data_IF_127353091175
#
_entry.id   IF_127353091175
#
_cell.length_a   1.000
_cell.length_b   1.000
_cell.length_c   1.000
_cell.angle_alpha   90.00
_cell.angle_beta   90.00
_cell.angle_gamma   90.00
#
_symmetry.space_group_name_H-M   'P 1'
#
loop_
_entity.id
_entity.type
_entity.pdbx_description
1 polymer ?
#
# COMPACT_ATOMS: atom_id res chain seq x y z
N UNK A 1 12.35 3.72 -5.24
CA UNK A 1 12.04 3.79 -6.56
C UNK A 1 12.22 5.04 -7.31
N UNK A 2 11.33 5.54 -6.73
CA UNK A 2 10.68 6.56 -7.14
C UNK A 2 12.07 8.13 -7.19
N UNK A 3 12.40 7.99 -5.85
CA UNK A 3 14.08 8.79 -5.80
C UNK A 3 15.25 8.51 -6.64
N UNK A 4 15.54 7.26 -6.89
CA UNK A 4 16.15 6.37 -7.82
C UNK A 4 16.00 7.36 -9.25
N UNK A 5 14.77 7.61 -9.52
CA UNK A 5 14.71 8.27 -11.35
C UNK A 5 14.25 10.04 -10.71
N UNK A 6 14.74 10.06 -9.85
CA UNK A 6 14.94 11.85 -9.16
C UNK A 6 13.57 12.35 -9.34
N UNK A 7 12.59 12.07 -9.04
CA UNK A 7 10.95 12.04 -8.69
C UNK A 7 11.13 12.73 -6.81
N UNK A 8 10.06 13.88 -6.84
CA UNK A 8 10.09 14.27 -5.68
C UNK A 8 8.78 13.95 -5.01
N UNK A 9 8.51 12.86 -5.06
CA UNK A 9 7.01 11.89 -4.81
C UNK A 9 7.15 10.93 -3.27
N UNK A 10 7.00 11.36 -2.32
CA UNK A 10 6.98 10.19 -1.59
C UNK A 10 5.63 9.26 -1.01
N UNK A 11 5.82 8.11 -0.34
CA UNK A 11 4.71 7.20 -0.27
C UNK A 11 4.66 7.22 1.62
N UNK A 12 3.54 6.62 1.96
CA UNK A 12 3.32 6.59 3.12
C UNK A 12 1.84 5.64 3.22
N UNK A 13 1.72 4.83 4.25
CA UNK A 13 0.75 3.62 3.94
C UNK A 13 -0.01 3.64 5.42
N UNK A 14 -1.20 3.23 5.23
CA UNK A 14 -2.53 3.33 6.67
C UNK A 14 -3.47 1.94 6.61
N UNK A 15 -3.94 1.65 7.04
CA UNK A 15 -4.83 0.07 7.41
C UNK A 15 -6.01 0.66 7.45
N UNK A 16 -6.69 0.05 6.76
CA UNK A 16 -8.36 0.26 6.45
C UNK A 16 -9.01 -0.10 7.73
N UNK A 17 -8.81 -1.40 7.96
CA UNK A 17 -9.44 -2.47 9.10
C UNK A 17 -8.04 -2.95 9.99
N UNK A 18 -7.56 -2.27 10.69
CA UNK A 18 -6.97 -2.66 11.99
C UNK A 18 -7.18 -4.20 12.91
N UNK A 19 -8.08 -3.87 12.94
CA UNK A 19 -8.93 -4.79 13.88
C UNK A 19 -9.38 -6.18 12.97
N UNK A 20 -8.62 -6.56 11.71
CA UNK A 20 -8.72 -7.55 11.25
C UNK A 20 -7.60 -7.93 10.84
N UNK A 21 -6.20 -7.35 11.38
CA UNK A 21 -5.04 -7.35 11.94
C UNK A 21 -4.63 -8.34 13.02
N UNK A 22 -4.93 -8.61 13.18
CA UNK A 22 -5.14 -9.23 14.80
C UNK A 22 -3.68 -10.63 14.89
N UNK A 23 -3.85 -11.30 13.61
CA UNK A 23 -2.51 -11.61 13.57
C UNK A 23 -0.89 -11.46 12.68
N UNK A 24 -1.37 -9.87 12.32
CA UNK A 24 0.09 -9.44 11.99
C UNK A 24 1.03 -8.99 13.53
N UNK A 25 2.12 -9.64 13.14
CA UNK A 25 2.87 -9.48 14.31
C UNK A 25 3.81 -8.37 13.93
N UNK A 26 4.27 -7.24 14.44
CA UNK A 26 5.01 -6.24 14.24
C UNK A 26 4.99 -4.92 13.13
N UNK A 27 5.68 -4.43 13.12
CA UNK A 27 6.00 -3.28 12.11
C UNK A 27 5.55 -3.76 10.58
N UNK A 28 6.06 -5.06 9.90
CA UNK A 28 5.93 -5.42 8.86
C UNK A 28 5.93 -6.92 8.96
N UNK A 29 5.33 -7.38 7.78
CA UNK A 29 5.08 -8.82 7.41
C UNK A 29 6.36 -9.10 7.30
N UNK A 30 6.74 -10.47 7.65
CA UNK A 30 7.71 -11.13 7.10
C UNK A 30 8.66 -11.25 6.04
N UNK A 31 7.49 -11.57 5.20
CA UNK A 31 7.25 -12.14 3.53
C UNK A 31 7.82 -11.10 3.25
N UNK A 32 7.34 -9.29 3.34
CA UNK A 32 7.58 -8.08 2.78
C UNK A 32 8.98 -7.66 2.98
N UNK A 33 9.49 -8.00 4.62
CA UNK A 33 10.67 -7.79 5.06
C UNK A 33 11.70 -8.37 4.31
N UNK A 34 11.62 -9.84 4.13
CA UNK A 34 12.14 -10.30 3.42
C UNK A 34 12.90 -10.47 1.43
N UNK A 35 11.44 -9.71 0.91
CA UNK A 35 11.40 -9.31 -0.35
C UNK A 35 11.95 -7.83 -0.54
N UNK A 36 12.02 -7.21 0.57
CA UNK A 36 12.78 -5.59 0.50
C UNK A 36 14.31 -5.93 0.81
N UNK A 37 14.76 -6.83 1.25
CA UNK A 37 15.72 -7.06 1.26
C UNK A 37 16.66 -7.48 -0.02
N UNK A 38 15.94 -8.76 -0.46
CA UNK A 38 16.32 -9.15 -1.86
C UNK A 38 16.46 -7.91 -3.13
N UNK A 39 15.61 -7.21 -2.29
CA UNK A 39 15.58 -5.96 -3.54
C UNK A 39 16.46 -4.88 -2.80
N UNK A 40 17.27 -4.95 -1.79
CA UNK A 40 18.39 -4.41 -1.50
C UNK A 40 17.75 -2.71 -1.36
N UNK A 41 16.18 -2.82 -0.53
CA UNK A 41 16.08 -1.57 -0.03
C UNK A 41 15.78 -1.87 1.67
N UNK A 42 16.29 -0.72 2.36
CA UNK A 42 16.38 -1.10 3.42
C UNK A 42 15.39 -0.34 4.33
N UNK A 43 15.22 -1.12 5.04
CA UNK A 43 13.87 -0.96 5.84
C UNK A 43 14.72 0.22 7.26
N UNK A 44 14.35 1.26 7.72
CA UNK A 44 14.62 2.01 9.04
C UNK A 44 14.09 0.75 10.50
N UNK A 45 15.62 1.23 10.94
CA UNK A 45 15.71 0.45 12.07
C UNK A 45 14.61 0.54 13.22
N UNK A 46 13.78 1.71 12.98
CA UNK A 46 12.69 2.62 13.96
C UNK A 46 10.99 2.14 12.97
N UNK A 47 11.16 1.13 12.12
CA UNK A 47 9.51 0.95 11.25
C UNK A 47 8.60 0.98 12.46
N UNK A 48 7.53 1.67 11.84
CA UNK A 48 6.18 1.80 13.31
C UNK A 48 5.18 1.04 12.75
N UNK A 49 4.90 0.68 13.80
CA UNK A 49 3.21 0.01 13.59
C UNK A 49 2.26 0.23 12.71
N UNK A 50 1.10 -0.16 12.06
CA UNK A 50 0.29 0.03 11.30
C UNK A 50 -0.60 0.79 12.16
N UNK A 51 -0.74 1.98 11.27
CA UNK A 51 -1.42 2.83 11.66
C UNK A 51 -2.93 3.16 11.02
N UNK A 52 -4.26 3.61 11.87
CA UNK A 52 -5.38 3.32 11.19
C UNK A 52 -5.70 4.35 9.72
N UNK A 53 -6.25 4.45 8.77
CA UNK A 53 -6.56 5.79 8.07
C UNK A 53 -7.28 6.70 8.81
N UNK A 54 -7.31 7.77 8.45
CA UNK A 54 -8.15 8.88 8.92
C UNK A 54 -8.53 10.24 7.66
N UNK A 55 -9.63 10.56 7.68
CA UNK A 55 -9.85 11.92 6.63
C UNK A 55 -9.23 12.85 6.19
N UNK A 56 -8.09 13.05 6.81
CA UNK A 56 -7.01 13.94 6.90
C UNK A 56 -5.91 13.18 5.51
N UNK A 57 -5.90 11.20 5.73
CA UNK A 57 -4.88 10.94 4.68
C UNK A 57 -5.61 11.15 3.35
N UNK A 58 -6.81 10.91 3.40
CA UNK A 58 -7.34 11.28 1.71
C UNK A 58 -7.50 12.83 1.56
N UNK A 59 -7.61 13.93 2.30
CA UNK A 59 -7.67 15.12 1.79
C UNK A 59 -5.80 15.64 2.09
N UNK A 60 -4.80 14.98 2.08
CA UNK A 60 -3.84 15.47 2.30
C UNK A 60 -2.95 14.75 1.32
N UNK A 61 -3.25 13.38 0.80
CA UNK A 61 -2.24 13.06 -0.30
C UNK A 61 -2.98 13.67 -1.95
N UNK A 62 -2.14 13.80 -2.52
CA UNK A 62 -2.20 13.81 -3.79
C UNK A 62 -2.89 12.65 -4.60
N UNK A 63 -2.29 11.45 -4.31
CA UNK A 63 -3.07 10.00 -4.71
C UNK A 63 -3.06 9.08 -3.97
N UNK A 64 -4.04 8.24 -3.85
CA UNK A 64 -4.78 7.07 -2.52
C UNK A 64 -4.97 6.37 -3.13
N UNK A 65 -4.29 5.35 -2.86
CA UNK A 65 -4.33 3.88 -4.01
C UNK A 65 -4.47 2.67 -2.74
N UNK A 66 -5.93 1.82 -2.77
CA UNK A 66 -5.96 0.58 -2.47
C UNK A 66 -5.86 -0.54 -2.87
N UNK A 67 -4.66 -1.16 -2.35
CA UNK A 67 -4.49 -2.52 -2.64
C UNK A 67 -5.10 -3.70 -3.35
N UNK A 68 -6.52 -4.02 -2.61
CA UNK A 68 -7.42 -5.36 -3.13
C UNK A 68 -9.17 -4.55 -3.07
N UNK A 69 -9.29 -4.23 -4.25
CA UNK A 69 -10.86 -4.12 -4.83
C UNK A 69 -11.60 -4.83 -3.87
N UNK A 70 -11.35 -5.48 -3.92
CA UNK A 70 -12.60 -6.56 -3.62
C UNK A 70 -12.87 -6.49 -2.15
N UNK A 71 -12.03 -6.46 -1.28
CA UNK A 71 -11.82 -6.17 -0.08
C UNK A 71 -12.26 -4.80 0.68
N UNK A 72 -10.92 -3.80 0.09
CA UNK A 72 -11.16 -2.30 0.51
C UNK A 72 -12.31 -1.74 -0.11
N UNK A 73 -13.02 -1.76 -1.18
CA UNK A 73 -14.15 -1.09 -1.71
C UNK A 73 -15.28 -1.14 -0.63
N UNK A 74 -15.74 -2.25 -0.29
CA UNK A 74 -16.81 -2.28 1.00
C UNK A 74 -16.62 -1.40 2.20
N UNK A 75 -15.26 -1.68 2.73
CA UNK A 75 -14.94 -1.22 3.53
C UNK A 75 -15.25 0.72 3.20
N UNK A 76 -14.57 0.97 2.46
CA UNK A 76 -14.66 2.30 1.70
C UNK A 76 -15.71 2.74 1.44
N UNK A 77 -16.79 2.28 1.36
CA UNK A 77 -18.23 2.80 0.95
C UNK A 77 -18.66 2.26 2.71
N UNK A 78 -18.66 2.04 3.43
CA UNK A 78 -19.00 1.77 4.81
C UNK A 78 -18.38 2.93 5.76
N UNK A 79 -17.05 2.98 5.72
CA UNK A 79 -16.24 4.11 6.95
C UNK A 79 -15.93 5.45 5.96
N UNK A 80 -15.99 5.39 4.73
CA UNK A 80 -15.65 6.71 4.02
C UNK A 80 -16.37 6.78 2.72
N UNK A 81 -17.36 6.73 2.62
CA UNK A 81 -17.87 6.72 1.26
C UNK A 81 -17.84 7.90 0.32
N UNK A 82 -17.35 8.89 0.81
CA UNK A 82 -17.19 10.28 0.45
C UNK A 82 -15.82 10.39 -0.33
N UNK A 83 -15.04 9.43 -0.11
CA UNK A 83 -13.95 9.19 -1.21
C UNK A 83 -13.57 7.54 -1.77
N UNK A 84 -14.74 6.90 -1.46
CA UNK A 84 -14.94 5.23 -2.16
C UNK A 84 -14.33 5.48 -3.89
N UNK A 85 -15.06 6.59 -4.64
CA UNK A 85 -15.01 6.74 -6.00
C UNK A 85 -14.11 7.92 -6.41
N UNK A 86 -13.10 8.38 -5.68
CA UNK A 86 -12.13 9.34 -5.95
C UNK A 86 -10.83 8.87 -5.71
N UNK A 87 -10.55 7.29 -5.16
CA UNK A 87 -9.38 6.65 -5.18
C UNK A 87 -9.21 5.70 -5.83
N UNK A 88 -7.74 5.13 -6.54
CA UNK A 88 -7.59 4.26 -6.78
C UNK A 88 -7.64 2.75 -6.33
N UNK A 89 -8.09 1.85 -7.35
CA UNK A 89 -7.66 0.74 -6.39
C UNK A 89 -6.97 -0.31 -7.52
N UNK A 90 -6.35 -1.28 -7.08
CA UNK A 90 -5.57 -2.11 -7.52
C UNK A 90 -6.36 -3.49 -7.14
N UNK A 91 -6.00 -4.84 -7.68
CA UNK A 91 -6.93 -6.05 -7.36
C UNK A 91 -5.61 -6.82 -7.48
N UNK A 92 -4.41 -6.65 -5.88
CA UNK A 92 -3.84 -7.49 -5.09
C UNK A 92 -4.31 -7.88 -4.16
N UNK A 93 -4.64 -9.07 -4.20
CA UNK A 93 -5.38 -10.07 -2.75
C UNK A 93 -4.18 -10.26 -1.84
N UNK A 94 -4.51 -9.93 -0.52
CA UNK A 94 -3.90 -10.77 0.77
C UNK A 94 -3.26 -12.24 0.47
N UNK A 95 -2.97 -12.65 1.50
CA UNK A 95 -2.33 -13.58 1.50
C UNK A 95 -3.19 -14.51 1.83
N UNK A 96 -4.22 -14.61 2.33
CA UNK A 96 -5.18 -15.46 2.86
C UNK A 96 -6.24 -16.04 1.23
N UNK A 97 -5.68 -15.11 -0.07
CA UNK A 97 -6.61 -15.32 -1.11
C UNK A 97 -4.97 -15.77 -2.68
N UNK A 98 -3.83 -15.67 -2.01
CA UNK A 98 -2.68 -15.56 -2.38
C UNK A 98 -1.39 -16.06 -2.15
N UNK A 99 -0.58 -16.16 -2.80
CA UNK A 99 0.89 -16.05 -2.35
C UNK A 99 1.17 -15.52 -2.16
N UNK A 100 2.55 -15.00 -0.92
CA UNK A 100 3.06 -13.66 -0.94
C UNK A 100 3.85 -13.67 -1.89
N UNK A 101 4.86 -14.21 -2.85
CA UNK A 101 5.44 -14.69 -3.93
C UNK A 101 4.12 -13.61 -4.83
N UNK A 102 3.51 -14.20 -5.35
CA UNK A 102 2.50 -13.64 -5.92
C UNK A 102 1.70 -12.10 -6.03
N UNK A 103 1.85 -12.27 -4.90
CA UNK A 103 1.02 -10.62 -4.53
C UNK A 103 2.40 -9.33 -4.89
N UNK A 104 3.36 -10.02 -4.24
CA UNK A 104 4.73 -9.38 -4.22
C UNK A 104 4.85 -9.01 -5.97
N UNK A 105 4.48 -10.00 -6.58
CA UNK A 105 5.21 -9.57 -8.10
C UNK A 105 4.53 -8.32 -8.60
N UNK A 106 2.88 -8.54 -8.25
CA UNK A 106 1.92 -7.99 -8.48
C UNK A 106 1.90 -6.48 -8.06
N UNK A 107 2.46 -6.57 -7.15
CA UNK A 107 2.51 -4.98 -6.17
C UNK A 107 3.78 -4.09 -7.03
N UNK A 108 5.03 -4.52 -7.27
CA UNK A 108 6.43 -4.36 -8.16
C UNK A 108 5.46 -3.80 -9.68
N UNK A 109 4.94 -4.62 -10.26
CA UNK A 109 4.41 -4.40 -11.56
C UNK A 109 3.82 -2.90 -11.29
N UNK A 110 2.92 -3.21 -10.43
CA UNK A 110 1.74 -2.01 -10.37
C UNK A 110 2.80 -0.64 -10.32
N UNK A 111 3.98 -0.49 -9.07
CA UNK A 111 4.54 0.42 -8.39
C UNK A 111 5.58 0.88 -9.61
N UNK A 112 6.18 -0.11 -10.39
CA UNK A 112 6.85 0.46 -12.07
C UNK A 112 6.30 1.16 -12.83
N UNK A 113 4.90 0.66 -13.08
CA UNK A 113 3.46 1.31 -13.99
C UNK A 113 3.08 2.78 -13.40
N UNK A 114 2.89 3.21 -12.16
CA UNK A 114 2.79 3.98 -11.44
C UNK A 114 4.11 5.09 -11.77
N UNK A 115 5.21 4.33 -11.30
CA UNK A 115 6.00 5.81 -11.46
C UNK A 115 6.55 6.13 -12.74
N UNK A 116 5.80 4.76 -14.03
CA UNK A 116 6.63 5.86 -14.90
C UNK A 116 5.21 6.62 -15.70
N UNK A 117 4.07 6.43 -15.08
CA UNK A 117 2.94 7.73 -15.17
C UNK A 117 3.21 8.96 -14.46
N UNK A 118 4.09 8.88 -13.32
CA UNK A 118 4.13 9.87 -12.36
C UNK A 118 5.66 10.84 -12.66
N UNK A 119 6.90 10.19 -14.23
CA UNK A 119 7.72 10.37 -14.66
C UNK A 119 7.07 11.48 -16.11
N UNK A 120 5.81 11.10 -16.42
CA UNK A 120 4.99 11.60 -17.70
C UNK A 120 4.49 13.25 -17.18
N UNK A 121 3.76 12.96 -16.11
CA UNK A 121 2.85 14.35 -15.58
C UNK A 121 3.79 15.61 -15.20
#
# INVERSE_FOLDING_TARGET
>A
MATKQGLDWQADSRGLALERGVNNVGAISQYAAEALAVRLVNLPDDERFPLPVSEQDFESATRVIALDELEHRPLMNERFPHWAETIEYWLVHDIDKTSATVALEQIEKHILQLIEQLTQS
#
